data_IF_039110792501
#
_entry.id   IF_039110792501
#
_cell.length_a   1.000
_cell.length_b   1.000
_cell.length_c   1.000
_cell.angle_alpha   90.00
_cell.angle_beta   90.00
_cell.angle_gamma   90.00
#
_symmetry.space_group_name_H-M   'P 1'
#
loop_
_entity.id
_entity.type
_entity.pdbx_description
1 polymer ?
#
# COMPACT_ATOMS: atom_id res chain seq x y z
N UNK A 1 -7.83 -1.70 -7.51
CA UNK A 1 -8.67 -2.86 -8.08
C UNK A 1 -8.33 -3.60 -7.37
N UNK A 2 -9.66 -4.94 -7.48
CA UNK A 2 -9.50 -6.65 -7.37
C UNK A 2 -10.51 -7.38 -7.88
N UNK A 3 -10.23 -7.80 -9.22
CA UNK A 3 -11.65 -8.44 -10.10
C UNK A 3 -10.52 -9.38 -10.90
N UNK A 4 -11.37 -10.04 -11.94
CA UNK A 4 -10.79 -11.09 -12.89
C UNK A 4 -9.31 -10.29 -13.84
N UNK A 5 -8.86 -10.65 -14.21
CA UNK A 5 -8.04 -10.00 -14.83
C UNK A 5 -7.88 -9.18 -16.18
N UNK A 6 -9.44 -9.76 -17.05
CA UNK A 6 -9.33 -8.79 -18.12
C UNK A 6 -10.41 -7.19 -17.62
N UNK A 7 -10.95 -6.97 -16.57
CA UNK A 7 -11.87 -6.35 -15.60
C UNK A 7 -10.85 -5.49 -15.35
N UNK A 8 -9.88 -5.58 -14.77
CA UNK A 8 -8.61 -5.20 -13.90
C UNK A 8 -7.17 -4.65 -14.53
N UNK A 9 -7.45 -5.27 -15.86
CA UNK A 9 -6.85 -4.42 -17.16
C UNK A 9 -7.20 -3.73 -17.57
N UNK A 10 -8.51 -4.12 -17.94
CA UNK A 10 -9.35 -2.17 -18.10
C UNK A 10 -9.72 -1.42 -17.49
N UNK A 11 -9.60 -1.32 -16.43
CA UNK A 11 -9.97 -0.72 -15.08
C UNK A 11 -8.32 0.28 -14.92
N UNK A 12 -7.19 -0.43 -14.77
CA UNK A 12 -6.05 0.07 -14.96
C UNK A 12 -5.55 0.71 -16.13
N UNK A 13 -5.79 0.45 -17.55
CA UNK A 13 -5.73 1.22 -18.16
C UNK A 13 -6.12 2.73 -18.50
N UNK A 14 -7.93 3.06 -18.27
CA UNK A 14 -8.90 3.75 -18.22
C UNK A 14 -8.26 4.83 -17.00
N UNK A 15 -7.86 4.26 -16.00
CA UNK A 15 -7.73 5.11 -14.84
C UNK A 15 -6.25 5.37 -15.22
N UNK A 16 -5.52 5.33 -16.31
CA UNK A 16 -4.36 5.96 -16.33
C UNK A 16 -4.62 6.92 -17.09
N UNK A 17 -5.37 7.09 -18.47
CA UNK A 17 -5.89 7.76 -19.11
C UNK A 17 -6.37 9.32 -18.64
N UNK A 18 -6.99 8.72 -17.10
CA UNK A 18 -7.72 10.04 -16.43
C UNK A 18 -6.18 10.95 -15.97
N UNK A 19 -4.71 10.50 -16.09
CA UNK A 19 -3.82 11.25 -15.81
C UNK A 19 -3.32 11.01 -14.51
N UNK A 20 -3.63 10.33 -13.66
CA UNK A 20 -3.69 9.48 -11.96
C UNK A 20 -2.00 9.64 -11.69
N UNK A 21 -1.85 10.08 -10.74
CA UNK A 21 -0.31 9.64 -10.55
C UNK A 21 0.08 8.30 -10.14
N UNK A 22 -0.63 7.79 -9.57
CA UNK A 22 -1.02 6.38 -9.08
C UNK A 22 -2.12 5.55 -8.89
N UNK A 23 -2.22 4.81 -9.30
CA UNK A 23 -3.39 3.37 -8.98
C UNK A 23 -3.27 2.55 -8.39
N UNK A 24 -3.84 1.00 -7.58
CA UNK A 24 -3.63 0.14 -6.59
C UNK A 24 -4.44 -0.85 -7.27
N UNK A 25 -3.91 -1.91 -7.10
CA UNK A 25 -4.54 -3.17 -7.37
C UNK A 25 -4.10 -4.03 -6.03
N UNK A 26 -4.75 -5.42 -5.69
CA UNK A 26 -4.85 -5.99 -4.35
C UNK A 26 -4.23 -7.59 -5.42
N UNK A 27 -2.83 -7.66 -4.42
CA UNK A 27 -1.57 -8.85 -4.49
C UNK A 27 -2.46 -9.65 -4.72
N UNK A 28 -3.61 -10.08 -3.64
CA UNK A 28 -4.30 -11.21 -3.62
C UNK A 28 -4.95 -11.98 -4.52
N UNK A 29 -5.25 -10.88 -5.39
CA UNK A 29 -5.82 -11.86 -7.15
C UNK A 29 -4.87 -12.15 -8.06
N UNK A 30 -4.01 -12.54 -7.30
CA UNK A 30 -2.81 -13.33 -8.02
C UNK A 30 -1.90 -13.31 -9.50
N UNK A 31 -1.34 -13.97 -9.89
CA UNK A 31 -0.43 -13.59 -11.10
C UNK A 31 -0.97 -12.62 -11.79
N UNK A 32 -2.11 -13.52 -12.80
CA UNK A 32 -2.79 -13.03 -14.03
C UNK A 32 -3.35 -11.88 -13.91
N UNK A 33 -3.83 -11.44 -12.40
CA UNK A 33 -4.45 -10.43 -12.24
C UNK A 33 -3.42 -9.17 -11.87
N UNK A 34 -2.38 -9.64 -11.81
CA UNK A 34 -1.20 -8.68 -11.38
C UNK A 34 -0.51 -8.43 -12.99
N UNK A 35 -0.28 -9.02 -13.43
CA UNK A 35 -0.11 -9.30 -15.42
C UNK A 35 -0.52 -8.44 -15.77
N UNK A 36 -2.03 -8.46 -15.62
CA UNK A 36 -3.01 -7.79 -16.26
C UNK A 36 -3.24 -5.99 -16.26
N UNK A 37 -3.15 -6.18 -14.31
CA UNK A 37 -2.95 -4.68 -14.32
C UNK A 37 -2.08 -3.98 -15.02
N UNK A 38 -0.66 -4.89 -14.90
CA UNK A 38 0.62 -4.20 -15.86
C UNK A 38 0.36 -3.81 -17.16
N UNK A 39 -0.08 -4.57 -17.53
CA UNK A 39 -0.40 -4.66 -19.09
C UNK A 39 -1.20 -3.14 -20.02
N UNK A 40 -2.39 -3.21 -18.43
CA UNK A 40 -3.32 -2.12 -18.51
C UNK A 40 -2.46 -0.67 -18.51
N UNK A 41 -1.84 -0.85 -17.51
CA UNK A 41 -1.03 0.48 -17.43
C UNK A 41 -0.27 0.77 -18.71
N UNK A 42 0.78 -0.09 -19.02
CA UNK A 42 1.55 -0.40 -20.29
C UNK A 42 0.75 -0.06 -21.51
N UNK A 43 -0.35 -0.19 -21.94
CA UNK A 43 -0.70 0.37 -22.90
C UNK A 43 -1.57 1.82 -22.77
N UNK A 44 -1.44 2.38 -21.66
CA UNK A 44 -1.89 3.76 -21.96
C UNK A 44 -0.66 4.63 -22.07
N UNK A 45 -1.42 6.42 -22.61
CA UNK A 45 0.16 7.13 -22.50
C UNK A 45 0.43 7.88 -21.43
N UNK A 46 0.11 7.49 -20.09
CA UNK A 46 0.12 7.81 -19.13
C UNK A 46 1.08 6.63 -18.67
N UNK A 47 2.32 6.98 -17.21
CA UNK A 47 2.92 6.32 -16.46
C UNK A 47 2.76 6.61 -14.81
N UNK A 48 1.42 5.98 -14.69
CA UNK A 48 1.03 5.99 -13.30
C UNK A 48 2.04 5.09 -12.32
N UNK A 49 2.52 5.30 -11.31
CA UNK A 49 3.01 4.58 -10.52
C UNK A 49 1.77 3.22 -10.19
N UNK A 50 2.08 1.99 -10.39
CA UNK A 50 1.05 0.53 -10.30
C UNK A 50 1.59 -0.04 -9.18
N UNK A 51 0.72 0.35 -7.69
CA UNK A 51 1.08 -0.41 -6.53
C UNK A 51 0.78 -1.40 -6.14
N UNK A 52 1.13 -2.89 -5.24
CA UNK A 52 0.16 -4.12 -5.06
C UNK A 52 -0.35 -3.80 -3.54
N UNK A 53 -1.23 -3.80 -3.06
CA UNK A 53 -2.17 -3.98 -1.68
C UNK A 53 -1.69 -5.15 -0.80
N UNK A 54 -1.00 -5.24 -0.53
CA UNK A 54 -0.31 -6.76 0.39
C UNK A 54 -1.59 -7.37 1.61
N UNK A 55 -1.41 -7.07 2.69
CA UNK A 55 -2.47 -7.22 3.50
C UNK A 55 -2.88 -6.47 4.28
N UNK A 56 -4.23 -5.77 4.23
CA UNK A 56 -5.07 -4.76 5.16
C UNK A 56 -3.87 -4.93 6.34
N UNK A 57 -3.98 -3.44 7.11
CA UNK A 57 -3.62 -2.79 8.39
C UNK A 57 -4.29 -3.17 9.24
N UNK A 58 -5.47 -3.18 9.16
CA UNK A 58 -6.71 -3.64 10.29
C UNK A 58 -6.91 -5.41 10.45
N UNK A 59 -6.32 -5.84 9.38
CA UNK A 59 -6.30 -7.90 9.99
C UNK A 59 -5.13 -7.90 10.49
N UNK A 60 -5.57 -8.90 11.16
CA UNK A 60 -4.22 -10.13 11.96
C UNK A 60 -4.26 -11.55 11.65
N UNK A 61 -3.58 -12.05 12.45
CA UNK A 61 -3.16 -13.88 11.74
C UNK A 61 -4.72 -14.36 12.07
N UNK A 62 -5.57 -14.25 13.12
CA UNK A 62 -6.81 -15.04 13.29
C UNK A 62 -7.89 -14.57 11.48
N UNK A 63 -7.78 -13.05 11.23
CA UNK A 63 -8.43 -12.74 10.21
C UNK A 63 -7.42 -13.44 8.67
N UNK A 64 -6.68 -13.86 8.96
CA UNK A 64 -5.92 -14.63 7.72
C UNK A 64 -6.37 -16.11 7.99
N UNK A 65 -6.14 -16.94 8.94
CA UNK A 65 -6.47 -18.35 9.45
C UNK A 65 -8.51 -17.56 8.68
N UNK A 66 -8.98 -16.82 8.75
CA UNK A 66 -10.89 -17.03 8.70
C UNK A 66 -10.88 -17.42 6.98
N UNK A 67 -9.90 -16.62 6.31
CA UNK A 67 -9.93 -16.95 5.20
C UNK A 67 -9.18 -17.89 4.15
N UNK A 68 -8.62 -18.67 5.31
CA UNK A 68 -8.03 -19.83 4.75
C UNK A 68 -6.29 -20.20 4.58
N UNK A 69 -6.02 -18.81 5.06
CA UNK A 69 -4.51 -18.59 4.79
C UNK A 69 -3.76 -19.00 6.15
N UNK A 70 -3.31 -19.94 6.14
CA UNK A 70 -2.42 -20.99 7.23
C UNK A 70 -0.85 -20.68 7.58
N UNK A 71 -0.44 -19.43 7.49
CA UNK A 71 1.02 -18.78 7.92
C UNK A 71 1.30 -17.50 8.46
N UNK A 72 1.78 -17.07 8.67
CA UNK A 72 1.81 -15.78 9.61
C UNK A 72 2.13 -14.87 8.60
N UNK A 73 1.61 -13.45 9.55
CA UNK A 73 0.87 -12.03 8.69
C UNK A 73 2.57 -11.90 7.73
N UNK A 74 3.33 -12.12 8.15
CA UNK A 74 4.90 -11.25 8.32
C UNK A 74 5.42 -11.76 6.43
N UNK A 75 5.12 -13.67 6.51
CA UNK A 75 5.14 -14.69 5.44
C UNK A 75 4.32 -14.62 4.20
N UNK A 76 2.85 -14.08 4.98
CA UNK A 76 1.95 -13.31 3.76
C UNK A 76 2.50 -12.04 3.36
N UNK A 77 2.57 -11.23 3.86
CA UNK A 77 2.92 -9.59 3.45
C UNK A 77 4.26 -10.01 2.45
N UNK A 78 5.42 -10.42 3.20
CA UNK A 78 6.22 -11.07 1.90
C UNK A 78 6.62 -11.82 0.56
N UNK A 79 5.32 -12.83 0.81
CA UNK A 79 4.71 -13.42 -0.72
C UNK A 79 4.26 -12.63 -1.53
N UNK A 80 3.48 -11.62 -0.84
CA UNK A 80 2.45 -11.04 -1.73
C UNK A 80 3.69 -9.50 -2.23
N UNK A 81 4.29 -9.40 -1.39
CA UNK A 81 5.36 -8.35 -1.64
C UNK A 81 6.51 -8.60 -2.96
N UNK A 82 6.76 -10.02 -2.79
CA UNK A 82 8.07 -10.69 -3.78
C UNK A 82 7.24 -11.31 -5.18
N UNK A 83 5.71 -11.36 -5.00
CA UNK A 83 4.67 -11.44 -6.35
C UNK A 83 4.77 -9.91 -7.12
N UNK A 84 4.24 -9.09 -6.73
CA UNK A 84 4.15 -8.24 -6.57
C UNK A 84 5.73 -7.29 -7.27
N UNK A 85 6.27 -7.38 -7.09
CA UNK A 85 7.83 -7.00 -7.42
C UNK A 85 8.25 -8.00 -8.69
N UNK A 86 7.84 -9.39 -8.77
CA UNK A 86 8.36 -9.76 -9.93
C UNK A 86 7.03 -9.81 -11.41
N UNK A 87 6.19 -9.18 -10.76
CA UNK A 87 5.47 -8.68 -11.96
C UNK A 87 5.41 -7.01 -12.06
N UNK A 88 6.88 -6.54 -11.75
CA UNK A 88 7.23 -5.48 -12.36
C UNK A 88 6.13 -4.03 -12.22
N UNK A 89 5.22 -4.22 -10.63
CA UNK A 89 5.14 -3.21 -10.13
C UNK A 89 5.59 -2.40 -9.60
N UNK A 90 5.61 -1.18 -9.10
CA UNK A 90 6.32 -0.18 -9.13
C UNK A 90 6.63 -0.06 -6.88
N UNK A 91 5.95 -1.06 -6.66
CA UNK A 91 5.41 -1.04 -5.00
C UNK A 91 4.47 -1.62 -4.40
N UNK A 92 4.66 -1.24 -3.19
CA UNK A 92 3.11 -1.99 -2.13
C UNK A 92 2.84 -1.20 -1.69
N UNK A 93 1.43 -1.31 -0.99
CA UNK A 93 0.74 -0.94 0.06
C UNK A 93 1.43 -2.10 1.58
N UNK A 94 1.51 -1.66 2.57
CA UNK A 94 1.92 -2.15 3.64
C UNK A 94 2.19 -1.76 4.85
N UNK A 95 2.65 -2.39 5.85
CA UNK A 95 2.36 -1.70 7.15
C UNK A 95 3.50 -0.98 7.34
N UNK A 96 4.20 -0.36 8.13
CA UNK A 96 5.73 0.57 8.78
C UNK A 96 6.19 -0.49 9.17
N UNK A 97 5.82 -0.88 9.91
CA UNK A 97 6.60 -2.63 10.84
C UNK A 97 7.16 -3.62 9.78
N UNK A 98 6.49 -4.07 8.59
CA UNK A 98 6.35 -5.13 7.95
C UNK A 98 7.83 -4.51 6.87
N UNK A 99 8.13 -3.36 6.43
CA UNK A 99 9.25 -2.92 5.60
C UNK A 99 10.50 -3.53 6.00
N UNK A 100 11.02 -3.40 7.22
CA UNK A 100 11.89 -3.78 7.58
C UNK A 100 12.75 -5.37 7.18
N UNK A 101 11.39 -6.10 7.37
CA UNK A 101 11.53 -7.88 7.02
C UNK A 101 11.55 -8.32 5.63
N UNK A 102 11.59 -7.18 5.01
CA UNK A 102 10.92 -7.58 3.41
C UNK A 102 11.92 -6.91 2.65
N UNK A 103 12.82 -5.49 2.86
CA UNK A 103 13.35 -4.54 2.31
C UNK A 103 14.27 -5.52 1.41
N UNK A 104 15.11 -6.39 1.83
CA UNK A 104 16.23 -7.02 1.57
C UNK A 104 15.74 -7.78 0.65
N UNK A 105 14.85 -8.08 0.02
CA UNK A 105 14.55 -9.15 -0.91
C UNK A 105 13.72 -8.42 -1.84
N UNK A 106 13.49 -7.44 -1.61
CA UNK A 106 13.18 -6.68 -3.00
C UNK A 106 13.65 -5.49 -3.80
N UNK A 107 13.63 -4.72 -4.57
CA UNK A 107 14.26 -3.65 -5.53
C UNK A 107 14.76 -2.55 -4.50
N UNK A 108 15.79 -2.19 -4.70
CA UNK A 108 16.20 -0.64 -3.93
C UNK A 108 15.15 0.62 -4.24
N UNK A 109 14.46 0.96 -5.48
CA UNK A 109 13.90 1.85 -5.65
C UNK A 109 12.46 1.24 -5.35
N UNK A 110 11.92 0.15 -4.76
CA UNK A 110 10.60 -0.10 -4.56
C UNK A 110 10.03 0.67 -3.47
N UNK A 111 8.80 1.19 -4.05
CA UNK A 111 7.98 1.68 -3.19
C UNK A 111 7.18 1.86 -2.35
N UNK A 112 6.66 2.09 -1.10
CA UNK A 112 6.45 1.20 0.28
C UNK A 112 5.56 2.61 0.62
N UNK A 113 3.78 2.45 0.08
CA UNK A 113 3.16 3.60 0.49
C UNK A 113 2.55 2.88 1.97
N UNK A 114 2.85 3.68 3.14
CA UNK A 114 2.21 3.36 4.31
C UNK A 114 0.96 3.75 5.09
N UNK A 115 0.06 2.82 4.88
CA UNK A 115 -1.36 3.44 6.01
C UNK A 115 -1.41 3.38 7.00
N UNK A 116 -2.32 3.87 8.21
CA UNK A 116 -2.32 3.38 9.85
C UNK A 116 -1.72 4.70 10.08
N UNK A 117 -0.77 5.83 9.29
CA UNK A 117 -0.06 7.14 10.15
C UNK A 117 -1.27 7.39 11.38
N UNK A 118 -0.61 7.97 12.63
CA UNK A 118 -1.35 8.51 13.71
C UNK A 118 -0.54 9.82 14.35
N UNK A 119 -0.95 10.34 14.84
CA UNK A 119 -0.68 11.56 15.73
C UNK A 119 -0.72 10.80 17.01
N UNK A 120 0.31 10.87 17.77
CA UNK A 120 0.77 10.19 19.26
C UNK A 120 -1.03 10.89 19.88
N UNK A 121 -1.39 11.78 19.80
CA UNK A 121 -2.57 12.35 20.86
C UNK A 121 -3.99 11.19 20.37
N UNK A 122 -4.39 10.37 19.49
CA UNK A 122 -5.20 10.06 19.25
C UNK A 122 -5.54 8.39 18.97
N UNK A 123 -5.06 7.45 19.79
CA UNK A 123 -4.77 5.99 19.97
C UNK A 123 -6.13 5.22 19.85
N UNK A 124 -7.71 5.63 19.83
CA UNK A 124 -8.07 4.62 19.78
C UNK A 124 -9.22 4.84 18.05
N UNK A 125 -8.98 3.85 17.51
CA UNK A 125 -9.57 3.60 16.62
C UNK A 125 -8.97 1.81 15.83
N UNK A 126 -9.84 1.26 14.81
CA UNK A 126 -10.28 0.35 14.22
C UNK A 126 -9.17 -0.36 13.22
N UNK A 127 -7.98 0.45 13.48
CA UNK A 127 -6.45 -0.24 13.07
C UNK A 127 -5.40 -0.47 13.84
N UNK A 128 -5.08 -2.06 14.03
CA UNK A 128 -4.04 -2.63 14.65
C UNK A 128 -3.06 -2.62 14.33
N UNK A 129 -2.47 -2.00 13.66
CA UNK A 129 -1.02 -1.45 13.48
C UNK A 129 -0.68 -0.19 13.15
N UNK A 130 -0.76 0.94 13.98
CA UNK A 130 -0.40 1.98 13.91
C UNK A 130 0.90 2.35 14.33
N UNK A 131 1.46 4.32 13.66
CA UNK A 131 2.67 4.59 13.70
C UNK A 131 2.27 6.03 13.67
N UNK A 132 3.27 6.77 14.30
CA UNK A 132 3.64 7.97 13.85
C UNK A 132 4.39 8.24 12.66
N UNK A 133 3.87 9.51 11.95
CA UNK A 133 4.63 9.89 10.63
C UNK A 133 6.21 9.82 10.65
N UNK A 134 6.87 10.17 11.79
CA UNK A 134 8.40 10.29 11.76
C UNK A 134 8.84 8.64 11.59
N UNK A 135 8.26 8.13 12.60
CA UNK A 135 8.70 6.09 12.87
C UNK A 135 8.71 5.55 11.18
N UNK A 136 7.65 6.13 10.87
CA UNK A 136 7.18 5.16 9.22
C UNK A 136 7.72 5.59 8.10
N UNK A 137 8.46 7.11 8.56
CA UNK A 137 9.70 7.65 7.39
C UNK A 137 10.94 7.05 7.82
N UNK A 138 11.28 6.48 9.11
CA UNK A 138 12.48 6.00 10.11
C UNK A 138 12.63 4.39 9.78
N UNK A 139 11.39 3.79 9.47
CA UNK A 139 10.94 2.42 8.97
C UNK A 139 11.44 2.22 7.58
N UNK A 140 11.18 3.38 7.17
CA UNK A 140 11.87 2.87 5.09
C UNK A 140 10.68 3.15 4.22
N UNK A 141 9.48 3.98 5.14
CA UNK A 141 7.62 4.84 3.85
C UNK A 141 8.51 5.27 2.98
N UNK A 142 8.08 5.58 1.91
CA UNK A 142 8.22 6.68 0.56
C UNK A 142 7.47 7.02 0.21
N UNK A 143 5.85 6.83 0.90
CA UNK A 143 4.73 7.87 1.12
C UNK A 143 3.72 7.53 2.24
N UNK A 144 3.26 7.92 2.61
CA UNK A 144 2.37 8.44 4.26
C UNK A 144 0.86 8.32 3.50
N UNK A 145 0.42 7.63 3.78
CA UNK A 145 -0.87 7.58 3.75
C UNK A 145 -1.82 7.83 4.77
N UNK A 146 -2.03 9.26 4.97
CA UNK A 146 -2.77 9.80 6.70
C UNK A 146 -4.45 9.87 5.72
N UNK A 147 -5.26 9.62 6.64
CA UNK A 147 -6.81 9.86 6.72
C UNK A 147 -7.53 10.36 7.56
N UNK A 148 -8.22 9.96 8.85
CA UNK A 148 -8.68 10.48 10.21
C UNK A 148 -7.99 11.49 10.13
N UNK A 149 -6.99 11.18 10.82
CA UNK A 149 -6.10 12.41 11.42
C UNK A 149 -5.90 13.73 10.98
N UNK A 150 -6.43 13.72 9.76
CA UNK A 150 -6.36 15.24 8.85
C UNK A 150 -7.69 15.56 8.40
N UNK A 151 -8.54 14.39 8.06
CA UNK A 151 -10.13 14.89 7.81
C UNK A 151 -11.09 14.99 9.18
N UNK A 152 -10.48 14.59 10.24
CA UNK A 152 -11.75 14.48 11.49
C UNK A 152 -10.86 15.68 12.67
N UNK A 153 -10.08 16.01 11.87
CA UNK A 153 -8.90 17.21 12.64
C UNK A 153 -10.36 18.47 12.52
N UNK A 154 -9.60 19.52 13.48
CA UNK A 154 -10.53 20.93 13.60
C UNK A 154 -10.31 21.80 12.47
N UNK A 155 -8.63 21.49 12.23
CA UNK A 155 -7.82 22.22 11.14
C UNK A 155 -7.31 21.97 10.44
N UNK A 156 -7.89 20.87 9.16
CA UNK A 156 -7.38 19.92 8.47
C UNK A 156 -5.54 20.31 7.88
N UNK A 157 -5.88 21.96 7.33
CA UNK A 157 -4.63 22.36 6.47
C UNK A 157 -3.37 22.25 7.86
N UNK A 158 -3.69 23.06 8.52
CA UNK A 158 -2.63 22.90 10.20
C UNK A 158 -1.97 21.82 10.38
N UNK A 159 -2.72 20.61 10.31
CA UNK A 159 -2.81 19.27 10.66
C UNK A 159 -2.06 18.59 9.45
N UNK A 160 -2.27 18.88 8.09
CA UNK A 160 -1.35 18.16 7.52
C UNK A 160 0.63 19.19 7.67
N UNK A 161 0.12 20.39 7.92
CA UNK A 161 1.23 21.18 7.31
C UNK A 161 1.93 20.79 8.99
N UNK A 162 2.27 20.57 9.86
CA UNK A 162 2.30 19.81 11.21
C UNK A 162 2.89 18.33 11.05
N UNK A 163 2.55 17.62 10.31
CA UNK A 163 2.79 16.83 9.77
C UNK A 163 4.01 16.55 8.78
N UNK A 164 3.90 17.58 7.76
CA UNK A 164 4.83 17.58 6.31
C UNK A 164 6.30 17.89 7.35
N UNK A 165 5.92 18.76 8.40
CA UNK A 165 7.18 19.39 9.15
C UNK A 165 7.71 18.36 9.88
N UNK A 166 7.22 17.62 10.38
CA UNK A 166 7.39 16.00 11.13
C UNK A 166 8.42 15.16 10.19
N UNK A 167 8.19 14.94 9.45
CA UNK A 167 8.98 14.19 8.06
C UNK A 167 9.88 14.99 7.51
N UNK A 168 9.77 16.16 7.43
CA UNK A 168 10.62 17.20 6.54
C UNK A 168 12.84 16.88 6.71
#
# INVERSE_FOLDING_TARGET
>A
FHDIPTTVKRACYVASELGVWMLNVHAMGGNDMLSAAKEGVDQSNQNPYLIGVTVLTSMNNDNLNEIGINHSMNKQILKLALNVSTHKLDGIVCGASDIKGMKPSLPKDFIYVTPGIRLLSNANNDQKRIISPEDAIKAGSSILVVGRPITESKNPALTAEEILKKIS
#
